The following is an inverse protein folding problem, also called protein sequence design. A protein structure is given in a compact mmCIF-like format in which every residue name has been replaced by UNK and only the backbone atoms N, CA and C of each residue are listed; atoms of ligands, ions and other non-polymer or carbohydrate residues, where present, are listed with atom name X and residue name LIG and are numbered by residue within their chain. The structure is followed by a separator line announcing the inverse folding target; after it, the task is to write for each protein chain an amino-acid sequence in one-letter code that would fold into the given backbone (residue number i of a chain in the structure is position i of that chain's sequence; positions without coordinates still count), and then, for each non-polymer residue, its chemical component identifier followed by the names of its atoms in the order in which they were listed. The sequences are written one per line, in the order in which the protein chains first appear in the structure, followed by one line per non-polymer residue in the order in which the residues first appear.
data_IF_520282655084
#
_entry.id   IF_520282655084
#
_cell.length_a   1.000
_cell.length_b   1.000
_cell.length_c   1.000
_cell.angle_alpha   90.00
_cell.angle_beta   90.00
_cell.angle_gamma   90.00
#
_symmetry.space_group_name_H-M   'P 1'
#
loop_
_entity.id
_entity.type
_entity.pdbx_description
1 polymer ?
#
# COMPACT_ATOMS: atom_id res chain seq x y z
N UNK A 1 9.57 -5.00 11.43
CA UNK A 1 8.72 -4.59 12.05
C UNK A 1 7.19 -4.29 11.03
N UNK A 2 6.17 -4.24 11.66
CA UNK A 2 4.74 -4.45 10.77
C UNK A 2 4.21 -3.32 11.37
N UNK A 3 3.69 -3.05 10.09
CA UNK A 3 2.12 -1.89 10.30
C UNK A 3 1.12 -2.22 9.40
N UNK A 4 -0.19 -2.06 9.95
CA UNK A 4 -1.78 -3.07 9.37
C UNK A 4 -2.18 -1.83 8.40
N UNK A 5 -2.49 -1.40 7.43
CA UNK A 5 -3.44 -0.96 6.83
C UNK A 5 -4.46 -1.30 5.91
N UNK A 6 -5.75 -1.15 6.03
CA UNK A 6 -7.34 -1.55 5.35
C UNK A 6 -7.79 0.01 4.57
N UNK A 7 -7.52 -0.20 3.46
CA UNK A 7 -7.95 0.84 2.30
C UNK A 7 -9.47 0.59 1.99
N UNK A 8 -10.40 1.39 1.51
CA UNK A 8 -11.74 1.21 1.06
C UNK A 8 -11.30 1.48 -0.47
N UNK A 9 -11.69 0.74 -1.65
CA UNK A 9 -12.04 0.85 -3.05
C UNK A 9 -12.09 2.04 -3.58
N UNK A 10 -12.63 3.20 -2.84
CA UNK A 10 -12.58 4.23 -2.89
C UNK A 10 -11.63 4.99 -3.30
N UNK A 11 -10.67 4.85 -1.88
CA UNK A 11 -9.78 5.38 -1.74
C UNK A 11 -8.28 4.82 -2.67
N UNK A 12 -8.28 3.53 -2.74
CA UNK A 12 -6.92 2.93 -4.13
C UNK A 12 -7.87 3.68 -5.24
N UNK A 13 -9.24 3.91 -5.67
CA UNK A 13 -9.66 4.36 -7.06
C UNK A 13 -8.73 5.97 -7.26
N UNK A 14 -9.21 6.33 -6.10
CA UNK A 14 -8.53 8.19 -5.53
C UNK A 14 -7.03 8.06 -5.90
N UNK A 15 -6.35 7.02 -5.32
CA UNK A 15 -4.79 7.02 -5.16
C UNK A 15 -4.52 6.69 -6.65
N UNK A 16 -5.16 6.06 -7.29
CA UNK A 16 -4.53 5.41 -8.73
C UNK A 16 -4.60 6.45 -9.34
N UNK A 17 -6.04 7.62 -9.51
CA UNK A 17 -6.75 7.99 -10.85
C UNK A 17 -6.27 9.71 -10.76
N UNK A 18 -6.08 9.98 -9.39
CA UNK A 18 -5.74 11.40 -8.75
C UNK A 18 -3.98 11.66 -8.69
N UNK A 19 -3.65 10.48 -7.94
CA UNK A 19 -2.22 10.65 -7.36
C UNK A 19 -1.17 10.14 -8.77
N UNK A 20 -1.08 8.95 -9.46
CA UNK A 20 -0.43 8.22 -9.87
C UNK A 20 -0.87 8.38 -11.62
N UNK A 21 -2.08 8.93 -11.63
CA UNK A 21 -3.03 9.29 -13.34
C UNK A 21 -2.76 7.81 -13.56
N UNK A 22 -3.15 6.72 -13.15
CA UNK A 22 -3.83 5.66 -13.27
C UNK A 22 -5.39 5.01 -13.65
N UNK A 23 -5.84 5.32 -15.10
CA UNK A 23 -7.37 5.22 -15.49
C UNK A 23 -7.83 3.98 -14.82
N UNK A 24 -7.34 2.76 -14.74
CA UNK A 24 -7.96 1.46 -14.41
C UNK A 24 -7.13 1.03 -13.17
N UNK A 25 -7.60 0.38 -12.20
CA UNK A 25 -7.18 -0.72 -11.52
C UNK A 25 -8.54 -1.86 -10.95
N UNK A 26 -8.02 -2.86 -11.31
CA UNK A 26 -8.92 -3.91 -10.59
C UNK A 26 -8.28 -4.92 -9.90
N UNK A 27 -8.84 -5.45 -8.66
CA UNK A 27 -8.21 -6.12 -7.74
C UNK A 27 -9.71 -7.33 -7.65
N UNK A 28 -9.31 -7.91 -8.07
CA UNK A 28 -9.95 -9.27 -7.74
C UNK A 28 -9.62 -10.61 -6.92
N UNK A 29 -7.79 -10.33 -6.73
CA UNK A 29 -7.36 -11.64 -5.54
C UNK A 29 -6.23 -10.79 -4.75
N UNK A 30 -5.78 -11.56 -3.95
CA UNK A 30 -4.45 -11.00 -3.18
C UNK A 30 -3.28 -10.75 -3.88
N UNK A 31 -2.69 -11.23 -5.49
CA UNK A 31 -1.82 -10.83 -6.21
C UNK A 31 -2.00 -9.61 -6.60
N UNK A 32 -3.08 -8.98 -6.98
CA UNK A 32 -3.60 -7.96 -7.35
C UNK A 32 -3.18 -7.00 -6.32
N UNK A 33 -3.66 -7.36 -5.01
CA UNK A 33 -3.53 -6.40 -4.03
C UNK A 33 -2.13 -5.80 -3.48
N UNK A 34 -1.48 -7.29 -3.91
CA UNK A 34 0.11 -7.06 -3.47
C UNK A 34 0.79 -6.11 -4.56
N UNK A 35 0.47 -6.26 -6.11
CA UNK A 35 0.39 -5.77 -6.87
C UNK A 35 0.67 -3.67 -7.08
N UNK A 36 -0.64 -3.66 -6.35
CA UNK A 36 -1.44 -2.15 -6.28
C UNK A 36 -0.65 -1.85 -4.89
N UNK A 37 -0.08 -2.27 -3.82
CA UNK A 37 0.67 -1.52 -2.82
C UNK A 37 2.15 -1.99 -3.32
N UNK A 38 2.43 -2.31 -4.42
CA UNK A 38 4.33 -2.02 -3.91
C UNK A 38 3.93 -1.09 -4.98
N UNK A 39 3.38 -0.92 -6.71
CA UNK A 39 3.46 0.11 -7.06
C UNK A 39 3.51 1.67 -6.09
N UNK A 40 2.35 1.70 -5.41
CA UNK A 40 2.20 3.01 -4.28
C UNK A 40 3.89 3.25 -3.57
N UNK A 41 4.12 1.74 -3.61
CA UNK A 41 5.61 1.52 -2.67
C UNK A 41 6.90 2.39 -3.75
N UNK A 42 6.83 2.10 -4.86
CA UNK A 42 7.66 2.33 -6.29
C UNK A 42 7.56 3.83 -6.12
N UNK A 43 6.59 4.10 -6.70
CA UNK A 43 6.06 5.52 -6.30
C UNK A 43 6.88 6.64 -5.84
N UNK A 44 6.61 5.93 -4.04
CA UNK A 44 6.71 6.90 -3.44
C UNK A 44 8.35 6.78 -3.04
N UNK A 45 8.91 5.80 -3.38
CA UNK A 45 10.62 5.50 -3.06
C UNK A 45 10.51 4.65 -1.77
N UNK A 46 9.98 4.16 -1.48
CA UNK A 46 9.61 3.33 0.25
C UNK A 46 9.75 1.47 -0.40
N UNK A 47 9.92 1.39 -1.33
CA UNK A 47 9.98 0.01 -2.02
C UNK A 47 11.59 -0.70 -1.72
N UNK A 48 12.34 -0.19 -1.12
CA UNK A 48 13.99 -0.34 -0.38
C UNK A 48 13.72 -0.25 0.86
N UNK A 49 12.56 0.38 1.27
CA UNK A 49 12.22 -0.21 2.78
C UNK A 49 11.53 -0.58 3.69
N UNK A 50 10.25 -0.73 2.74
CA UNK A 50 8.96 -1.74 3.06
C UNK A 50 8.10 -2.49 1.95
N UNK A 51 7.92 -3.93 2.61
CA UNK A 51 8.00 -4.97 1.44
C UNK A 51 6.34 -5.06 2.33
N UNK A 52 5.05 -5.58 1.22
CA UNK A 52 3.68 -6.02 1.77
C UNK A 52 4.17 -7.22 2.06
N UNK A 53 3.00 -8.19 3.04
CA UNK A 53 2.79 -8.77 3.83
C UNK A 53 1.80 -9.03 3.65
N UNK A 54 1.02 -10.91 4.00
CA UNK A 54 -0.48 -10.52 4.69
C UNK A 54 -1.58 -9.67 3.66
N UNK A 55 -1.29 -9.15 2.26
CA UNK A 55 -2.53 -8.99 1.50
C UNK A 55 -4.05 -9.65 1.31
N UNK A 56 -4.67 -9.05 1.52
CA UNK A 56 -6.22 -9.67 1.38
C UNK A 56 -7.46 -8.65 1.02
N UNK A 57 -8.32 -9.28 0.04
CA UNK A 57 -8.99 -8.37 -0.43
C UNK A 57 -10.62 -9.08 0.13
N UNK A 58 -11.75 -8.61 1.01
CA UNK A 58 -13.10 -8.39 1.30
C UNK A 58 -13.84 -7.99 0.20
N UNK A 59 -14.44 -8.69 -0.58
CA UNK A 59 -15.51 -8.50 -1.65
C UNK A 59 -16.53 -7.59 -1.10
N UNK A 60 -16.99 -8.48 -0.10
CA UNK A 60 -18.10 -7.61 0.55
C UNK A 60 -18.41 -5.98 0.88
N UNK A 61 -16.97 -6.11 1.53
CA UNK A 61 -16.77 -4.17 2.17
C UNK A 61 -16.39 -3.59 0.56
N UNK A 62 -15.88 -4.34 -0.18
CA UNK A 62 -15.00 -3.82 -1.07
C UNK A 62 -13.85 -3.03 -0.39
N UNK A 63 -12.90 -3.52 0.13
CA UNK A 63 -12.01 -3.15 1.33
C UNK A 63 -10.56 -4.34 0.83
N UNK A 64 -9.27 -3.58 0.74
CA UNK A 64 -8.24 -4.19 0.86
C UNK A 64 -7.75 -4.33 2.29
N UNK A 65 -6.79 -5.24 2.64
CA UNK A 65 -6.02 -5.19 3.69
C UNK A 65 -4.82 -5.55 3.69
N UNK A 66 -3.78 -5.07 4.18
CA UNK A 66 -2.66 -5.75 4.22
C UNK A 66 -1.14 -4.78 5.34
N UNK A 67 -0.41 -5.87 5.42
CA UNK A 67 1.02 -5.18 6.46
C UNK A 67 1.98 -4.99 5.52
N UNK A 68 2.75 -3.91 5.81
CA UNK A 68 3.70 -3.25 5.21
C UNK A 68 4.78 -3.65 6.35
N UNK A 69 6.18 -4.60 6.03
CA UNK A 69 7.01 -4.77 7.02
C UNK A 69 8.34 -4.08 6.39
N UNK A 70 9.02 -4.01 7.68
CA UNK A 70 10.64 -2.89 7.38
C UNK A 70 11.54 -4.35 6.89
N UNK A 71 11.98 -4.01 5.68
CA UNK A 71 13.13 -4.69 5.02
C UNK A 71 14.43 -5.34 5.92
N UNK A 72 14.58 -5.99 5.83
CA UNK A 72 15.93 -6.77 6.85
C UNK A 72 16.97 -5.71 6.87
N UNK A 73 17.31 -4.99 5.82
CA UNK A 73 18.61 -4.19 5.76
C UNK A 73 18.34 -2.85 6.46
N UNK A 74 17.34 -2.24 6.95
CA UNK A 74 17.16 -0.86 7.54
C UNK A 74 16.85 -0.74 8.66
N UNK A 75 17.04 0.32 8.79
CA UNK A 75 17.00 0.44 10.48
C UNK A 75 15.14 0.79 11.32
N UNK A 76 15.03 0.47 12.53
CA UNK A 76 13.79 0.79 13.05
C UNK A 76 13.01 2.22 12.65
N UNK A 77 13.86 3.81 12.85
CA UNK A 77 14.13 4.82 12.74
C UNK A 77 13.22 4.87 11.24
N UNK A 78 13.88 4.33 9.96
CA UNK A 78 13.76 4.43 8.38
C UNK A 78 12.40 4.07 8.55
N UNK A 79 11.52 2.74 8.73
CA UNK A 79 10.03 2.43 9.61
C UNK A 79 9.30 3.51 9.36
N UNK A 80 9.50 4.18 10.55
CA UNK A 80 8.53 5.23 10.99
C UNK A 80 8.23 6.46 9.87
N UNK A 81 9.22 6.60 9.46
CA UNK A 81 9.53 7.77 8.36
C UNK A 81 8.65 7.42 7.01
N UNK A 82 9.24 6.13 7.08
CA UNK A 82 8.47 5.34 5.69
C UNK A 82 7.14 4.87 5.66
N UNK A 83 6.53 4.67 7.16
CA UNK A 83 5.19 4.46 7.02
C UNK A 83 4.24 6.29 7.22
N UNK A 84 5.04 7.20 7.81
CA UNK A 84 4.10 8.02 8.06
C UNK A 84 4.30 9.05 5.91
N UNK A 85 5.59 8.61 5.58
CA UNK A 85 5.20 9.05 3.90
C UNK A 85 4.13 7.79 3.37
N UNK A 86 3.79 7.10 3.53
CA UNK A 86 2.74 6.21 3.06
C UNK A 86 1.49 6.69 3.64
N UNK A 87 1.19 6.50 4.64
CA UNK A 87 -0.13 7.28 5.63
C UNK A 87 -0.74 9.04 4.65
N UNK A 88 0.29 9.46 4.65
CA UNK A 88 0.15 10.58 4.30
C UNK A 88 0.03 10.98 2.81
N UNK A 89 0.66 10.08 2.15
CA UNK A 89 0.28 9.49 0.58
C UNK A 89 -1.25 9.20 0.61
N UNK A 90 -1.29 8.29 1.12
CA UNK A 90 -2.72 7.44 1.59
C UNK A 90 -4.19 8.22 1.55
N UNK A 91 -3.85 9.39 2.62
CA UNK A 91 -4.84 10.16 3.40
C UNK A 91 -4.94 11.77 2.39
N UNK A 92 -3.91 11.89 2.36
CA UNK A 92 -3.76 13.32 1.50
C UNK A 92 -5.30 13.49 0.24
#
# INVERSE_FOLDING_TARGET
MKHSFKLKKSQIRTVFLEKLDIKTVAIDNRVDVENVISTILVFNELENYLSPIECSYNFFDATVSFQLELNPDKDKSDFFEAIKKFEAFIDA
#
